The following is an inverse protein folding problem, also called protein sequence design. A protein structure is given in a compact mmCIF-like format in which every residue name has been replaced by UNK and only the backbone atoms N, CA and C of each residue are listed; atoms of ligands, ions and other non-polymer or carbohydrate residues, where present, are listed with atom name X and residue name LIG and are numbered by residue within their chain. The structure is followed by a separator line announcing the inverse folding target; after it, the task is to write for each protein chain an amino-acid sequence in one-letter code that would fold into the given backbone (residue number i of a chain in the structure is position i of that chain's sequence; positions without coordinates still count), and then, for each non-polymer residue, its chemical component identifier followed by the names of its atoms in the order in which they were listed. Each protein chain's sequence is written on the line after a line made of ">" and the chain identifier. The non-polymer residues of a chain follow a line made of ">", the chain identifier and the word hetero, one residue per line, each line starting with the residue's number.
data_IF_867913848677
#
_entry.id   IF_867913848677
#
_cell.length_a   1.000
_cell.length_b   1.000
_cell.length_c   1.000
_cell.angle_alpha   90.00
_cell.angle_beta   90.00
_cell.angle_gamma   90.00
#
_symmetry.space_group_name_H-M   'P 1'
#
loop_
_entity.id
_entity.type
_entity.pdbx_description
1 polymer ?
#
# COMPACT_ATOMS: atom_id res chain seq x y z
N UNK A 1 27.82 -2.26 -13.31
CA UNK A 1 26.13 -2.13 -12.76
C UNK A 1 25.29 -1.62 -13.42
N UNK A 2 24.30 -2.32 -13.46
CA UNK A 2 22.96 -2.50 -14.46
C UNK A 2 22.65 -1.09 -14.84
N UNK A 3 22.83 -0.69 -16.22
CA UNK A 3 22.49 0.44 -16.69
C UNK A 3 20.91 0.49 -17.12
N UNK A 4 20.26 0.88 -15.51
CA UNK A 4 18.64 0.89 -15.64
C UNK A 4 18.13 2.06 -16.78
N UNK A 5 18.75 2.83 -16.86
CA UNK A 5 18.05 4.03 -17.81
C UNK A 5 18.08 3.35 -19.15
N UNK A 6 18.64 2.22 -19.46
CA UNK A 6 19.22 1.44 -20.75
C UNK A 6 17.76 0.44 -20.88
N UNK A 7 17.18 0.08 -19.42
CA UNK A 7 16.20 -1.09 -19.81
C UNK A 7 14.83 -0.13 -20.54
N UNK A 8 14.28 -0.50 -21.14
CA UNK A 8 12.80 -0.24 -22.04
C UNK A 8 12.01 -0.31 -21.00
N UNK A 9 10.83 1.27 -20.81
CA UNK A 9 10.12 1.15 -20.27
C UNK A 9 8.90 0.24 -20.01
N UNK A 10 8.66 -0.82 -20.82
CA UNK A 10 7.58 -1.88 -21.04
C UNK A 10 8.09 -2.78 -20.06
N UNK A 11 9.50 -3.09 -20.10
CA UNK A 11 10.05 -4.45 -19.80
C UNK A 11 10.11 -3.94 -17.95
N UNK A 12 10.86 -2.73 -17.99
CA UNK A 12 10.95 -1.69 -16.04
C UNK A 12 9.56 -2.09 -15.43
N UNK A 13 8.29 -1.73 -16.33
CA UNK A 13 7.07 -1.87 -15.72
C UNK A 13 6.61 -3.43 -15.50
N UNK A 14 6.87 -3.95 -16.51
CA UNK A 14 6.19 -5.68 -16.01
C UNK A 14 7.27 -5.94 -14.55
N UNK A 15 8.55 -5.83 -14.85
CA UNK A 15 9.13 -6.63 -13.68
C UNK A 15 8.77 -6.29 -12.63
N UNK A 16 9.06 -4.70 -12.69
CA UNK A 16 8.04 -3.85 -11.04
C UNK A 16 7.03 -4.36 -10.56
N UNK A 17 6.02 -4.73 -11.41
CA UNK A 17 4.72 -5.15 -11.22
C UNK A 17 4.98 -6.91 -10.67
N UNK A 18 5.67 -7.54 -11.36
CA UNK A 18 6.21 -8.66 -10.69
C UNK A 18 6.53 -8.95 -9.21
N UNK A 19 7.56 -8.36 -9.28
CA UNK A 19 7.72 -7.87 -8.03
C UNK A 19 7.02 -7.32 -7.21
N UNK A 20 6.05 -6.59 -7.23
CA UNK A 20 5.28 -5.93 -6.60
C UNK A 20 3.93 -7.05 -5.96
N UNK A 21 3.80 -8.14 -6.60
CA UNK A 21 3.04 -8.98 -5.96
C UNK A 21 3.87 -10.05 -5.32
N UNK A 22 5.25 -9.97 -5.23
CA UNK A 22 6.19 -11.14 -4.65
C UNK A 22 6.51 -10.78 -3.71
N UNK A 23 6.64 -9.09 -3.22
CA UNK A 23 6.53 -8.11 -2.05
C UNK A 23 5.68 -8.29 -1.29
N UNK A 24 4.37 -8.46 -1.77
CA UNK A 24 2.32 -8.64 -0.99
C UNK A 24 2.82 -10.20 -0.38
N UNK A 25 3.15 -11.21 -1.45
CA UNK A 25 3.04 -12.28 -0.75
C UNK A 25 4.04 -12.89 0.37
N UNK A 26 4.82 -11.80 0.40
CA UNK A 26 6.22 -12.05 1.84
C UNK A 26 6.04 -11.45 2.66
N UNK A 27 5.02 -9.92 2.38
CA UNK A 27 4.10 -9.53 3.48
C UNK A 27 2.97 -10.46 4.53
N UNK A 28 2.48 -10.84 3.94
CA UNK A 28 1.15 -11.84 3.96
C UNK A 28 2.27 -13.15 4.91
N UNK A 29 3.23 -13.58 4.59
CA UNK A 29 4.27 -14.34 5.08
C UNK A 29 4.64 -13.95 6.61
N UNK A 30 5.40 -13.10 6.27
CA UNK A 30 6.03 -12.26 7.57
C UNK A 30 4.77 -12.06 8.33
N UNK A 31 3.55 -11.42 8.10
CA UNK A 31 2.67 -10.88 8.72
C UNK A 31 2.23 -13.13 9.68
N UNK A 32 2.27 -13.80 9.06
CA UNK A 32 1.30 -14.93 9.97
C UNK A 32 2.49 -15.49 10.47
N UNK A 33 3.78 -15.41 10.50
CA UNK A 33 5.21 -15.84 10.95
C UNK A 33 5.34 -15.20 12.23
N UNK A 34 5.16 -13.71 12.45
CA UNK A 34 4.84 -12.93 13.32
C UNK A 34 3.83 -13.24 14.78
N UNK A 35 3.10 -13.28 13.85
CA UNK A 35 1.65 -13.74 14.36
C UNK A 35 1.16 -15.19 15.69
N UNK A 36 2.54 -16.14 14.61
CA UNK A 36 2.74 -17.53 14.98
C UNK A 36 4.06 -17.76 15.80
N UNK A 37 5.22 -16.96 15.84
CA UNK A 37 6.33 -17.03 16.78
C UNK A 37 6.63 -16.11 17.34
N UNK A 38 5.76 -15.28 17.39
CA UNK A 38 6.04 -13.80 18.45
C UNK A 38 4.65 -13.41 18.56
N UNK A 39 3.40 -13.84 19.02
CA UNK A 39 2.26 -13.42 19.13
C UNK A 39 2.53 -12.08 20.28
N UNK A 40 3.22 -11.74 21.21
CA UNK A 40 3.34 -11.18 21.85
C UNK A 40 3.38 -9.90 21.49
N UNK A 41 4.57 -9.56 20.08
CA UNK A 41 4.77 -8.40 19.81
C UNK A 41 3.72 -8.57 18.65
N UNK A 42 2.76 -8.89 18.11
CA UNK A 42 1.80 -8.72 17.24
C UNK A 42 0.44 -8.08 18.22
N UNK A 43 0.05 -6.42 17.37
CA UNK A 43 -0.57 -6.12 17.89
C UNK A 43 -0.06 -4.93 19.02
N UNK A 44 1.39 -4.53 18.95
CA UNK A 44 2.12 -3.61 20.20
C UNK A 44 1.94 -2.68 19.27
N UNK A 45 2.47 -1.34 20.34
CA UNK A 45 1.99 -0.23 19.66
C UNK A 45 3.29 -0.11 18.71
N UNK A 46 4.78 -0.26 18.95
CA UNK A 46 5.44 -0.92 18.00
C UNK A 46 5.86 -1.40 16.78
N UNK A 47 4.46 -2.44 16.36
CA UNK A 47 3.97 -3.07 15.87
C UNK A 47 3.30 -2.32 14.77
N UNK A 48 2.34 -1.73 15.38
CA UNK A 48 1.75 -0.78 14.35
C UNK A 48 2.73 0.67 14.21
N UNK A 49 3.17 1.24 14.34
CA UNK A 49 4.41 2.47 14.60
C UNK A 49 4.75 2.26 13.22
N UNK A 50 5.24 0.36 12.72
CA UNK A 50 5.60 -0.01 11.53
C UNK A 50 4.72 0.15 10.27
N UNK A 51 3.59 -0.29 10.67
CA UNK A 51 3.05 0.56 9.48
C UNK A 51 2.51 1.69 9.50
N UNK A 52 2.54 2.47 10.61
CA UNK A 52 2.53 4.15 10.34
C UNK A 52 3.67 4.79 9.36
N UNK A 53 4.99 3.90 9.63
CA UNK A 53 5.95 4.83 9.05
C UNK A 53 5.49 4.40 8.10
N UNK A 54 5.30 2.80 7.16
CA UNK A 54 5.04 2.44 6.05
C UNK A 54 4.25 3.63 5.33
N UNK A 55 3.24 3.48 5.77
CA UNK A 55 1.81 4.37 5.11
C UNK A 55 2.23 5.71 5.05
N UNK A 56 3.24 6.23 5.54
CA UNK A 56 3.55 7.48 5.72
C UNK A 56 4.95 7.54 4.74
N UNK A 57 5.45 6.84 4.22
CA UNK A 57 5.84 6.81 3.36
C UNK A 57 5.85 6.06 1.87
N UNK A 58 4.57 5.71 2.06
CA UNK A 58 3.68 5.09 0.73
C UNK A 58 3.38 6.31 0.12
N UNK A 59 2.43 6.95 1.21
CA UNK A 59 1.70 8.57 0.87
C UNK A 59 2.85 9.86 0.28
N UNK A 60 4.10 9.53 1.07
CA UNK A 60 5.52 10.49 0.35
C UNK A 60 5.43 10.49 -0.82
N UNK A 61 6.07 8.77 -1.17
CA UNK A 61 5.87 8.40 -3.21
C UNK A 61 5.29 8.99 -3.95
N UNK A 62 3.68 8.52 -3.25
CA UNK A 62 2.54 8.74 -4.54
C UNK A 62 2.10 10.33 -4.40
N UNK A 63 2.36 11.17 -3.52
CA UNK A 63 2.34 12.50 -4.10
C UNK A 63 3.29 12.69 -5.00
N UNK A 64 4.37 12.46 -4.73
CA UNK A 64 5.64 12.86 -5.58
C UNK A 64 5.55 12.35 -6.88
N UNK A 65 4.64 11.13 -7.15
CA UNK A 65 4.43 10.48 -8.52
C UNK A 65 3.28 10.79 -9.14
N UNK A 66 2.14 11.26 -8.75
CA UNK A 66 0.94 11.37 -8.95
C UNK A 66 0.93 13.51 -9.28
N UNK A 67 1.52 14.04 -8.38
CA UNK A 67 1.81 15.63 -8.39
C UNK A 67 0.68 16.31 -8.23
N UNK A 68 -0.39 15.65 -6.85
CA UNK A 68 -1.53 16.13 -6.59
C UNK A 68 -1.50 16.79 -4.91
N UNK A 69 -1.88 18.06 -4.87
CA UNK A 69 -1.53 18.08 -3.74
C UNK A 69 -2.44 17.77 -2.26
N UNK A 70 -1.78 17.81 -1.15
CA UNK A 70 -1.91 17.06 -0.10
C UNK A 70 -3.13 18.21 1.11
N UNK A 71 -4.43 18.28 0.00
CA UNK A 71 -5.32 19.32 0.95
C UNK A 71 -6.36 19.04 1.67
N UNK A 72 -6.64 18.15 1.52
CA UNK A 72 -8.38 17.25 2.12
C UNK A 72 -8.40 16.06 1.74
N UNK A 73 -9.22 16.10 2.52
CA UNK A 73 -9.99 14.23 2.26
C UNK A 73 -10.24 13.60 0.89
N UNK A 74 -10.05 13.94 -0.34
CA UNK A 74 -10.53 14.01 -1.88
C UNK A 74 -8.74 13.88 -2.11
N UNK A 75 -7.52 14.28 -1.92
CA UNK A 75 -6.71 13.80 -1.91
C UNK A 75 -6.30 12.33 -0.98
N UNK A 76 -6.93 12.53 -0.06
CA UNK A 76 -6.67 11.24 0.80
C UNK A 76 -6.90 10.12 0.06
N UNK A 77 -8.86 10.14 -0.69
CA UNK A 77 -9.24 9.33 -1.22
C UNK A 77 -8.26 8.73 -2.76
N UNK A 78 -7.66 9.92 -3.06
CA UNK A 78 -7.23 9.02 -4.30
C UNK A 78 -5.86 9.15 -4.22
N UNK A 79 -5.16 9.06 -2.89
CA UNK A 79 -4.42 8.44 -3.02
C UNK A 79 -4.23 6.58 -2.39
N UNK A 80 -5.47 6.76 -1.62
CA UNK A 80 -5.71 5.51 -1.23
C UNK A 80 -6.51 4.15 -2.86
N UNK A 81 -7.12 5.15 -4.05
CA UNK A 81 -7.09 4.61 -5.03
C UNK A 81 -5.76 4.49 -5.85
N UNK A 82 -4.84 4.89 -5.24
CA UNK A 82 -3.27 4.29 -6.22
C UNK A 82 -2.12 3.27 -5.11
N UNK A 83 -2.81 3.37 -3.69
CA UNK A 83 -2.28 3.04 -3.13
C UNK A 83 -1.82 0.95 -2.96
N UNK A 84 -1.05 0.56 -2.49
CA UNK A 84 -0.60 -0.70 -2.38
C UNK A 84 -2.05 -1.64 -2.25
N UNK A 85 -2.94 -0.86 -1.25
CA UNK A 85 -4.43 -1.72 -1.25
C UNK A 85 -5.61 -1.96 -2.62
N UNK A 86 -5.25 -0.73 -3.12
CA UNK A 86 -6.41 -0.91 -4.40
C UNK A 86 -5.99 -1.59 -5.51
N UNK A 87 -3.80 -1.96 -5.13
CA UNK A 87 -3.36 -3.09 -6.41
C UNK A 87 -3.87 -4.52 -6.12
N UNK A 88 -4.00 -4.66 -4.72
CA UNK A 88 -4.07 -6.10 -4.32
C UNK A 88 -5.62 -6.76 -3.68
N UNK A 89 -6.12 -5.89 -3.42
CA UNK A 89 -7.35 -5.74 -2.95
C UNK A 89 -8.61 -5.10 -3.88
N UNK A 90 -9.67 -6.11 -3.69
CA UNK A 90 -11.02 -5.29 -4.71
C UNK A 90 -11.85 -4.34 -3.58
N UNK A 91 -11.48 -3.37 -3.74
CA UNK A 91 -11.51 -1.88 -2.74
C UNK A 91 -13.20 -1.10 -3.27
N UNK A 92 -13.99 -0.40 -2.14
CA UNK A 92 -14.50 0.42 -2.06
C UNK A 92 -14.71 1.93 -1.42
N UNK A 93 -14.76 3.13 -2.24
CA UNK A 93 -14.16 3.93 -0.93
C UNK A 93 -15.35 4.92 -1.34
N UNK A 94 -16.18 5.55 -0.64
CA UNK A 94 -17.64 6.27 -0.38
C UNK A 94 -17.34 7.49 0.57
N UNK A 95 -17.17 8.60 0.07
CA UNK A 95 -17.36 9.83 0.66
C UNK A 95 -18.39 9.81 1.70
N UNK A 96 -18.38 10.28 2.65
CA UNK A 96 -19.70 10.22 3.85
C UNK A 96 -19.77 11.73 4.17
N UNK A 97 -18.45 12.46 4.70
CA UNK A 97 -18.54 14.04 4.76
C UNK A 97 -17.62 14.71 4.47
N UNK A 98 -17.29 16.03 4.30
CA UNK A 98 -16.51 16.69 3.94
C UNK A 98 -15.00 16.08 4.49
N UNK A 99 -14.76 15.34 5.67
CA UNK A 99 -13.40 15.16 6.55
C UNK A 99 -13.66 13.80 6.74
N UNK A 100 -14.38 13.06 6.01
CA UNK A 100 -14.77 11.52 6.82
C UNK A 100 -15.07 10.53 5.07
N UNK A 101 -14.84 9.34 5.00
CA UNK A 101 -15.04 8.21 3.78
C UNK A 101 -14.89 7.10 4.45
N UNK A 102 -15.37 6.06 3.89
CA UNK A 102 -15.49 4.75 4.14
C UNK A 102 -14.99 3.93 3.37
N UNK A 103 -13.81 3.32 3.44
CA UNK A 103 -13.16 2.16 2.63
C UNK A 103 -13.74 0.71 2.92
N UNK A 104 -14.16 -0.33 1.86
CA UNK A 104 -14.43 -1.44 2.59
C UNK A 104 -13.48 -2.10 1.32
N UNK A 105 -13.21 -3.48 1.79
CA UNK A 105 -12.56 -4.81 1.07
C UNK A 105 -14.04 -5.12 0.51
N UNK A 106 -14.02 -5.82 -0.61
CA UNK A 106 -15.13 -6.71 -1.36
C UNK A 106 -14.29 -7.57 -1.10
N UNK A 107 -14.61 -8.84 -1.43
CA UNK A 107 -14.94 -10.46 -2.16
C UNK A 107 -13.88 -11.03 -1.48
N UNK A 108 -13.59 -10.49 -0.20
CA UNK A 108 -12.94 -11.41 0.75
C UNK A 108 -13.23 -12.84 0.87
N UNK A 109 -12.09 -13.35 0.24
CA UNK A 109 -11.93 -14.97 0.87
C UNK A 109 -11.60 -14.96 2.24
N UNK A 110 -12.71 -15.20 2.58
CA UNK A 110 -12.49 -15.67 4.33
C UNK A 110 -11.87 -17.32 4.51
#
# INVERSE_FOLDING_TARGET
>A
MLDIPALRKDTLHTVMLQQLYSLNYMWMRFEFFIRTKAPQEFGTEEYYQLYEDYGLHEAGRLAKALGFPREGIKDLIRFLEHSHWAVFENIEIAELTTNSFRMRTLDCSA
#
